data_IF_977832071877
#
_entry.id   IF_977832071877
#
_cell.length_a   1.000
_cell.length_b   1.000
_cell.length_c   1.000
_cell.angle_alpha   90.00
_cell.angle_beta   90.00
_cell.angle_gamma   90.00
#
_symmetry.space_group_name_H-M   'P 1'
#
loop_
_entity.id
_entity.type
_entity.pdbx_description
1 polymer ?
#
# COMPACT_ATOMS: atom_id res chain seq x y z
N UNK A 1 27.53 0.82 0.61
CA UNK A 1 26.04 -0.34 0.16
C UNK A 1 25.68 0.75 -0.73
N UNK A 2 25.16 -0.44 -2.08
CA UNK A 2 24.58 0.22 -2.86
C UNK A 2 23.19 0.82 -2.68
N UNK A 3 22.52 0.90 -1.93
CA UNK A 3 21.18 1.07 -0.85
C UNK A 3 21.30 1.40 -0.10
N UNK A 4 20.62 2.10 0.67
CA UNK A 4 20.25 2.79 2.23
C UNK A 4 18.50 2.76 2.52
N UNK A 5 18.09 2.30 3.62
CA UNK A 5 16.93 2.45 3.69
C UNK A 5 16.04 1.64 5.00
N UNK A 6 15.53 2.19 6.19
CA UNK A 6 15.18 1.53 7.13
C UNK A 6 13.73 1.07 7.31
N UNK A 7 13.47 0.00 7.90
CA UNK A 7 12.01 -0.37 8.22
C UNK A 7 12.07 -0.89 9.54
N UNK A 8 12.41 -0.34 10.97
CA UNK A 8 12.30 -0.72 12.11
C UNK A 8 11.13 0.23 12.06
N UNK A 9 9.75 0.17 13.52
CA UNK A 9 9.04 0.04 13.44
C UNK A 9 8.86 1.98 14.74
N UNK A 10 9.64 2.36 13.51
CA UNK A 10 9.94 4.00 14.30
C UNK A 10 8.72 4.93 14.37
N UNK A 11 7.74 4.46 13.94
CA UNK A 11 6.74 5.35 14.08
C UNK A 11 5.80 4.99 15.37
N UNK A 12 6.50 3.98 16.26
CA UNK A 12 6.03 3.60 17.75
C UNK A 12 7.49 4.10 18.52
N UNK A 13 7.67 4.62 19.21
CA UNK A 13 8.75 4.78 19.76
C UNK A 13 9.01 4.63 21.06
N UNK A 14 7.84 4.11 21.48
CA UNK A 14 7.81 3.03 23.03
C UNK A 14 7.87 1.46 22.30
N UNK A 15 6.86 1.25 21.48
CA UNK A 15 7.20 -0.25 21.28
C UNK A 15 8.08 -0.33 19.95
N UNK A 16 8.29 0.11 19.56
CA UNK A 16 9.03 -0.16 18.13
C UNK A 16 9.52 -0.37 17.78
N UNK A 17 11.07 0.33 18.49
CA UNK A 17 12.58 0.96 18.36
C UNK A 17 13.59 0.56 19.62
N UNK A 18 14.49 -0.13 19.13
CA UNK A 18 15.10 -0.58 20.67
C UNK A 18 16.22 0.36 20.54
N UNK A 19 16.73 1.14 21.88
CA UNK A 19 17.30 2.08 22.28
C UNK A 19 18.40 1.39 22.07
N UNK A 20 19.76 2.49 21.53
CA UNK A 20 21.24 2.07 21.37
C UNK A 20 21.91 1.78 22.72
N UNK A 21 22.61 0.82 22.56
CA UNK A 21 22.88 0.02 24.16
C UNK A 21 22.06 -0.47 25.35
N UNK A 22 20.98 -0.71 24.57
CA UNK A 22 19.59 -1.60 25.11
C UNK A 22 20.36 -3.17 25.23
N UNK A 23 19.43 -3.79 26.07
CA UNK A 23 19.18 -5.17 25.89
C UNK A 23 17.29 -5.24 25.49
N UNK A 24 16.69 -6.24 24.88
CA UNK A 24 15.86 -6.59 24.45
C UNK A 24 14.85 -7.02 25.89
N UNK A 25 15.42 -7.25 27.08
CA UNK A 25 14.44 -7.33 28.46
C UNK A 25 14.48 -6.38 29.07
N UNK A 26 15.46 -5.29 29.42
CA UNK A 26 15.40 -3.87 29.41
C UNK A 26 14.67 -3.09 28.95
N UNK A 27 14.16 -3.01 27.55
CA UNK A 27 13.19 -2.43 27.07
C UNK A 27 11.77 -2.61 27.38
N UNK A 28 11.56 -3.98 26.86
CA UNK A 28 10.24 -4.82 27.77
C UNK A 28 9.84 -4.04 28.82
N UNK A 29 10.58 -4.42 29.59
CA UNK A 29 10.78 -4.27 31.18
C UNK A 29 10.27 -2.42 31.45
N UNK A 30 11.16 -1.92 30.82
CA UNK A 30 11.11 -0.14 30.88
C UNK A 30 9.82 0.48 30.12
N UNK A 31 9.60 -0.40 29.15
CA UNK A 31 8.00 0.06 28.44
C UNK A 31 6.59 0.28 29.06
N UNK A 32 6.55 -0.75 30.39
CA UNK A 32 5.63 -0.78 31.13
C UNK A 32 5.54 0.45 32.64
N UNK A 33 6.80 0.78 32.87
CA UNK A 33 7.35 1.15 33.99
C UNK A 33 7.84 2.94 33.63
N UNK A 34 8.11 3.42 32.32
CA UNK A 34 8.50 4.39 31.90
C UNK A 34 8.51 4.63 30.41
N UNK A 35 7.41 4.61 29.90
CA UNK A 35 7.28 4.62 28.66
C UNK A 35 7.55 6.06 28.03
N UNK A 36 7.77 7.44 28.47
CA UNK A 36 8.43 8.25 28.32
C UNK A 36 9.50 8.46 27.83
N UNK A 37 10.52 8.02 29.45
CA UNK A 37 11.93 7.49 28.92
C UNK A 37 12.30 6.51 28.07
N UNK A 38 11.33 5.62 27.66
CA UNK A 38 11.81 4.66 26.54
C UNK A 38 11.64 5.77 25.22
N UNK A 39 10.68 5.77 24.81
CA UNK A 39 10.04 7.03 24.16
C UNK A 39 11.54 8.56 23.69
N UNK A 40 11.90 8.72 25.03
CA UNK A 40 12.94 9.49 24.50
C UNK A 40 14.07 9.06 24.00
N UNK A 41 14.71 7.98 24.64
CA UNK A 41 15.84 7.01 24.40
C UNK A 41 15.93 6.71 23.25
N UNK A 42 14.86 6.13 22.55
CA UNK A 42 14.63 5.77 21.08
C UNK A 42 14.47 6.96 20.31
N UNK A 43 13.73 7.85 20.44
CA UNK A 43 14.08 9.04 19.40
C UNK A 43 15.58 9.33 19.34
N UNK A 44 16.25 9.58 20.79
CA UNK A 44 17.49 9.72 20.41
C UNK A 44 18.67 9.04 19.65
N UNK A 45 17.97 7.69 19.91
CA UNK A 45 18.75 6.74 19.13
C UNK A 45 18.52 6.43 17.42
N UNK A 46 16.99 7.42 17.28
CA UNK A 46 16.90 6.96 15.84
C UNK A 46 17.05 9.10 15.09
N UNK A 47 17.76 9.37 16.24
CA UNK A 47 17.92 10.51 15.42
C UNK A 47 19.78 10.52 14.58
N UNK A 48 20.54 9.64 15.79
CA UNK A 48 21.67 9.02 15.82
C UNK A 48 21.82 8.03 14.07
N UNK A 49 20.56 7.18 13.73
CA UNK A 49 20.28 6.34 13.01
C UNK A 49 20.23 7.34 11.74
N UNK A 50 19.50 8.11 11.52
CA UNK A 50 18.91 9.41 10.31
C UNK A 50 20.32 9.97 10.40
N UNK A 51 21.14 10.43 10.89
CA UNK A 51 22.57 11.12 10.73
C UNK A 51 23.11 9.81 10.12
N UNK A 52 23.18 9.22 10.29
CA UNK A 52 24.17 8.16 9.62
C UNK A 52 23.87 7.84 8.28
N UNK A 53 22.44 7.64 7.92
CA UNK A 53 21.45 7.22 6.93
C UNK A 53 22.10 8.75 5.88
N UNK A 54 22.24 10.07 6.56
CA UNK A 54 22.01 11.01 5.79
C UNK A 54 24.09 11.71 5.37
N UNK A 55 24.82 10.81 6.13
CA UNK A 55 25.92 10.40 5.84
C UNK A 55 26.27 9.25 4.55
N UNK A 56 25.43 8.63 4.85
CA UNK A 56 25.34 7.65 3.19
C UNK A 56 24.95 8.04 1.77
N UNK A 57 23.58 8.84 2.23
CA UNK A 57 23.04 10.41 1.34
C UNK A 57 24.28 11.45 0.83
N UNK A 58 24.94 12.01 1.36
CA UNK A 58 25.83 12.73 1.42
C UNK A 58 27.34 11.97 0.63
N UNK A 59 27.43 10.90 0.46
CA UNK A 59 28.62 10.22 0.39
C UNK A 59 28.01 9.96 -1.32
N UNK A 60 26.57 9.97 -1.69
CA UNK A 60 25.99 9.73 -3.14
C UNK A 60 25.28 8.40 -3.17
N UNK A 61 24.93 7.82 -1.84
CA UNK A 61 24.44 6.03 -1.99
C UNK A 61 23.14 6.63 -1.89
N UNK A 62 22.31 5.83 -3.05
CA UNK A 62 20.85 5.75 -2.93
C UNK A 62 20.12 5.82 -1.96
N UNK A 63 19.62 6.81 -0.68
CA UNK A 63 18.61 6.54 0.28
C UNK A 63 17.84 6.96 0.27
N UNK A 64 16.72 5.95 0.89
CA UNK A 64 15.61 6.60 1.21
C UNK A 64 14.52 6.45 2.40
N UNK A 65 13.30 6.65 2.70
CA UNK A 65 12.43 6.15 3.84
C UNK A 65 11.20 5.66 3.22
N UNK A 66 11.23 4.21 4.34
CA UNK A 66 10.48 3.24 3.77
C UNK A 66 9.44 3.39 4.43
N UNK A 67 8.66 4.64 5.06
CA UNK A 67 6.88 4.93 5.13
C UNK A 67 7.01 4.26 6.50
N UNK A 68 8.38 4.74 7.99
CA UNK A 68 7.82 4.31 9.10
C UNK A 68 8.29 5.61 9.82
N UNK A 69 8.24 6.62 9.20
CA UNK A 69 8.18 8.14 9.79
C UNK A 69 9.62 8.79 10.45
N UNK A 70 10.42 7.75 10.21
CA UNK A 70 12.03 7.87 11.17
C UNK A 70 12.60 9.17 10.92
N UNK A 71 12.36 9.43 9.94
CA UNK A 71 12.72 11.30 9.05
C UNK A 71 11.70 12.38 10.30
N UNK A 72 10.50 12.58 10.24
CA UNK A 72 10.07 13.40 10.94
C UNK A 72 10.52 13.23 12.06
N UNK A 73 10.70 11.70 12.95
CA UNK A 73 11.42 11.38 14.13
C UNK A 73 12.53 12.08 14.80
N UNK A 74 13.66 11.76 13.76
CA UNK A 74 15.09 12.41 13.48
C UNK A 74 14.27 14.14 13.23
N UNK A 75 13.74 14.99 12.62
CA UNK A 75 13.76 15.85 12.70
C UNK A 75 12.92 16.74 14.20
N UNK A 76 12.02 16.24 14.72
CA UNK A 76 11.53 16.26 16.14
C UNK A 76 12.76 16.56 17.09
N UNK A 77 13.55 15.38 16.87
CA UNK A 77 15.20 15.62 17.97
C UNK A 77 16.18 16.31 17.21
N UNK A 78 15.88 17.21 16.19
CA UNK A 78 16.88 18.68 15.97
C UNK A 78 17.58 18.09 14.89
N UNK A 79 17.29 16.94 13.76
CA UNK A 79 18.33 16.85 12.79
C UNK A 79 17.55 17.79 11.39
N UNK A 80 17.48 18.77 11.71
CA UNK A 80 17.27 19.91 10.98
C UNK A 80 17.43 19.43 9.12
N UNK A 81 18.13 18.57 8.42
CA UNK A 81 18.24 17.71 7.29
C UNK A 81 17.63 16.80 6.91
N UNK A 82 17.03 15.95 8.43
CA UNK A 82 16.24 14.89 7.95
C UNK A 82 15.32 14.07 6.82
N UNK A 83 14.85 15.38 6.41
CA UNK A 83 14.23 15.11 5.04
C UNK A 83 15.11 15.53 3.59
N UNK A 84 16.40 15.80 4.12
CA UNK A 84 17.23 15.65 2.96
C UNK A 84 17.12 14.41 1.55
N UNK A 85 16.76 13.34 2.26
CA UNK A 85 16.82 12.12 1.53
C UNK A 85 14.49 11.62 1.43
N UNK A 86 14.52 11.88 0.01
CA UNK A 86 13.08 11.33 -0.35
C UNK A 86 12.31 10.15 0.68
N UNK A 87 10.90 9.86 0.54
CA UNK A 87 10.09 8.57 0.93
C UNK A 87 10.07 8.01 -0.30
N UNK A 88 9.95 6.40 -0.53
CA UNK A 88 10.32 5.77 -1.21
C UNK A 88 8.94 5.67 -2.60
N UNK A 89 7.82 6.29 -2.10
CA UNK A 89 6.61 7.07 -2.69
C UNK A 89 6.88 8.17 -4.07
N UNK A 90 6.86 9.05 -3.54
CA UNK A 90 7.95 10.25 -4.22
C UNK A 90 8.92 9.85 -5.44
N UNK A 91 9.68 8.88 -4.74
CA UNK A 91 11.01 8.42 -5.51
C UNK A 91 10.58 7.63 -6.74
N UNK A 92 9.46 6.27 -6.24
CA UNK A 92 9.64 5.23 -7.09
C UNK A 92 8.30 4.70 -7.39
N UNK A 93 7.42 4.67 -6.54
CA UNK A 93 5.96 3.95 -6.67
C UNK A 93 5.08 5.10 -7.04
N UNK A 94 5.07 6.25 -7.25
CA UNK A 94 4.18 7.31 -7.86
C UNK A 94 3.71 7.02 -9.08
N UNK A 95 4.39 6.68 -10.31
CA UNK A 95 4.08 6.51 -11.36
C UNK A 95 3.16 4.94 -11.70
N UNK A 96 3.23 4.39 -10.48
CA UNK A 96 2.49 3.21 -10.42
C UNK A 96 0.79 3.63 -9.82
N UNK A 97 1.17 4.13 -9.13
CA UNK A 97 -0.49 4.44 -8.61
C UNK A 97 -1.01 5.90 -9.40
N UNK A 98 -0.26 6.53 -10.28
CA UNK A 98 -0.83 7.19 -11.08
C UNK A 98 -1.71 6.28 -12.68
N UNK A 99 -1.72 5.14 -12.63
CA UNK A 99 -1.91 3.89 -13.24
C UNK A 99 -3.10 3.45 -12.53
N UNK A 100 -3.39 3.52 -10.92
CA UNK A 100 -4.19 3.20 -10.06
C UNK A 100 -3.67 1.68 -9.97
N UNK A 101 -2.19 1.38 -10.31
CA UNK A 101 -1.43 -0.05 -9.86
C UNK A 101 -0.70 0.20 -8.10
N UNK A 102 -1.36 -0.89 -7.38
CA UNK A 102 -0.78 -1.18 -6.30
C UNK A 102 -1.30 -2.21 -5.55
N UNK A 103 -0.91 -2.66 -4.82
CA UNK A 103 -1.06 -3.69 -3.56
C UNK A 103 -2.10 -4.56 -3.64
N UNK A 104 -2.92 -4.85 -4.92
CA UNK A 104 -3.85 -5.80 -5.00
C UNK A 104 -3.40 -7.36 -4.32
N UNK A 105 -4.47 -8.10 -4.06
CA UNK A 105 -4.04 -9.24 -2.89
C UNK A 105 -5.30 -10.05 -3.27
N UNK A 106 -5.41 -11.20 -3.14
CA UNK A 106 -6.48 -12.64 -2.79
C UNK A 106 -5.97 -13.51 -2.24
N UNK A 107 -7.26 -14.24 -1.29
CA UNK A 107 -7.07 -15.34 -0.48
C UNK A 107 -7.84 -15.97 -0.86
N UNK A 108 -7.39 -17.41 -0.87
CA UNK A 108 -8.28 -18.86 -0.86
C UNK A 108 -8.89 -19.19 0.32
N UNK A 109 -9.92 -18.84 0.66
CA UNK A 109 -10.39 -19.63 1.87
C UNK A 109 -10.68 -21.03 1.69
N UNK A 110 -10.57 -21.63 0.71
CA UNK A 110 -10.33 -23.27 1.04
C UNK A 110 -9.27 -23.66 1.77
N UNK A 111 -8.17 -22.71 1.77
CA UNK A 111 -6.93 -23.04 2.46
C UNK A 111 -6.07 -23.94 1.52
N UNK A 112 -6.70 -24.11 0.58
CA UNK A 112 -5.95 -25.04 -0.93
C UNK A 112 -4.90 -24.40 -0.87
N UNK A 113 -3.57 -24.40 -1.65
CA UNK A 113 -2.46 -23.83 -1.97
C UNK A 113 -2.60 -24.45 -3.66
N UNK A 114 -3.61 -24.70 -3.98
CA UNK A 114 -3.61 -24.88 -5.60
C UNK A 114 -4.76 -23.99 -6.46
N UNK A 115 -5.38 -23.40 -5.63
CA UNK A 115 -6.65 -22.48 -5.98
C UNK A 115 -5.66 -21.37 -5.95
N UNK A 116 -4.71 -20.91 -5.22
CA UNK A 116 -3.69 -19.76 -5.85
C UNK A 116 -2.94 -19.92 -6.98
N UNK A 117 -2.28 -21.26 -7.12
CA UNK A 117 -1.44 -21.58 -8.18
C UNK A 117 -2.17 -21.18 -9.63
N UNK A 118 -3.87 -22.31 -9.44
CA UNK A 118 -4.69 -21.49 -10.85
C UNK A 118 -5.50 -19.98 -10.87
N UNK A 119 -5.20 -19.44 -9.77
CA UNK A 119 -5.50 -18.26 -10.06
C UNK A 119 -3.74 -17.18 -10.72
N UNK A 120 -2.59 -17.75 -10.38
CA UNK A 120 -1.65 -17.32 -10.92
C UNK A 120 -1.44 -17.57 -12.45
N UNK A 121 -2.10 -18.95 -13.27
CA UNK A 121 -2.25 -18.91 -14.28
C UNK A 121 -3.28 -18.30 -15.23
N UNK A 122 -3.94 -18.37 -14.57
CA UNK A 122 -5.38 -17.52 -14.89
C UNK A 122 -5.42 -16.33 -14.92
N UNK A 123 -4.54 -15.29 -13.97
CA UNK A 123 -3.46 -14.29 -14.02
C UNK A 123 -2.92 -13.85 -15.45
N UNK A 124 -1.51 -15.12 -15.98
CA UNK A 124 -0.83 -14.47 -16.81
C UNK A 124 -1.72 -15.24 -18.15
N UNK A 125 -2.64 -15.85 -18.40
CA UNK A 125 -4.17 -15.76 -19.58
C UNK A 125 -4.53 -14.48 -19.76
N UNK A 126 -4.57 -13.85 -18.83
CA UNK A 126 -5.62 -12.58 -18.94
C UNK A 126 -4.96 -11.31 -18.65
N UNK A 127 -3.50 -11.30 -19.04
CA UNK A 127 -2.22 -10.68 -19.14
C UNK A 127 -1.10 -11.24 -19.75
N UNK A 128 -1.30 -11.53 -20.79
CA UNK A 128 0.07 -12.42 -21.43
C UNK A 128 0.42 -11.48 -21.71
N UNK A 129 0.99 -10.47 -22.06
CA UNK A 129 2.33 -9.35 -22.80
C UNK A 129 3.02 -8.97 -21.78
N UNK A 130 2.07 -8.74 -20.25
CA UNK A 130 3.55 -8.53 -19.05
C UNK A 130 4.25 -9.17 -18.44
N UNK A 131 5.43 -9.55 -18.89
CA UNK A 131 6.40 -10.36 -18.77
C UNK A 131 7.01 -10.01 -17.39
N UNK A 132 6.78 -9.01 -17.15
CA UNK A 132 7.66 -8.51 -15.38
C UNK A 132 6.25 -8.83 -14.59
N UNK A 133 5.04 -9.20 -14.61
CA UNK A 133 4.11 -9.42 -13.96
C UNK A 133 4.51 -11.40 -13.57
N UNK A 134 4.71 -11.69 -15.15
CA UNK A 134 4.79 -13.09 -15.53
C UNK A 134 5.89 -13.64 -14.44
N UNK A 135 6.80 -13.15 -14.17
CA UNK A 135 8.08 -13.17 -13.41
C UNK A 135 7.92 -13.20 -12.51
N UNK A 136 7.25 -11.93 -11.74
CA UNK A 136 6.58 -11.68 -10.45
C UNK A 136 5.85 -12.45 -10.04
N UNK A 137 5.15 -13.61 -10.58
CA UNK A 137 4.59 -14.81 -9.98
C UNK A 137 5.14 -15.92 -10.04
N UNK A 138 6.31 -15.71 -11.00
CA UNK A 138 6.86 -17.06 -10.81
C UNK A 138 7.98 -17.47 -9.65
N UNK A 139 8.62 -16.10 -9.67
CA UNK A 139 9.51 -16.11 -8.52
C UNK A 139 8.44 -16.09 -7.02
N UNK A 140 7.15 -15.61 -6.69
CA UNK A 140 6.40 -15.48 -5.49
C UNK A 140 5.72 -16.91 -5.57
N UNK A 141 5.82 -17.89 -6.49
CA UNK A 141 5.42 -19.39 -6.64
C UNK A 141 6.81 -20.16 -6.11
N UNK A 142 8.02 -19.99 -6.24
CA UNK A 142 9.00 -20.54 -5.91
C UNK A 142 9.89 -19.87 -4.55
N UNK A 143 10.10 -18.72 -4.44
CA UNK A 143 10.21 -18.30 -3.43
C UNK A 143 9.50 -17.70 -2.18
N UNK A 144 7.78 -17.43 -2.22
CA UNK A 144 7.09 -17.19 -1.47
C UNK A 144 6.31 -18.33 -0.38
N UNK A 145 6.54 -18.97 0.75
CA UNK A 145 5.94 -19.66 1.62
C UNK A 145 4.62 -19.38 1.77
N UNK A 146 3.63 -20.00 1.73
CA UNK A 146 1.79 -19.73 2.16
C UNK A 146 2.09 -19.50 3.87
N UNK A 147 1.32 -18.53 4.42
CA UNK A 147 1.01 -18.21 6.05
C UNK A 147 -0.18 -18.37 5.98
N UNK A 148 -0.81 -19.24 6.77
CA UNK A 148 -2.38 -19.53 6.99
C UNK A 148 -2.77 -20.08 5.41
N UNK A 149 -3.93 -19.16 5.25
CA UNK A 149 -4.64 -19.46 4.32
C UNK A 149 -3.86 -19.19 3.19
N UNK A 150 -3.95 -19.91 1.99
CA UNK A 150 -2.98 -19.56 0.44
C UNK A 150 -3.35 -18.27 0.10
N UNK A 151 -2.01 -16.96 0.13
CA UNK A 151 -2.65 -15.91 -0.19
C UNK A 151 -1.48 -15.29 -1.44
N UNK A 152 -2.09 -14.68 -2.78
CA UNK A 152 -1.18 -14.02 -3.35
C UNK A 152 -1.36 -12.65 -3.08
N UNK A 153 -0.15 -11.84 -3.59
CA UNK A 153 -0.07 -9.96 -3.58
C UNK A 153 0.60 -10.22 -5.50
N UNK A 154 -0.21 -9.39 -5.86
CA UNK A 154 -0.10 -8.90 -7.68
C UNK A 154 -0.34 -7.54 -7.91
N UNK A 155 0.81 -6.89 -8.16
CA UNK A 155 0.61 -5.46 -8.58
C UNK A 155 -0.27 -5.37 -9.86
N UNK A 156 -1.50 -4.56 -9.80
CA UNK A 156 -2.37 -4.16 -11.01
C UNK A 156 -2.99 -3.12 -10.56
N UNK A 157 -3.49 -2.33 -11.65
CA UNK A 157 -4.01 -0.98 -11.79
C UNK A 157 -5.81 -0.97 -12.37
N UNK A 158 -5.74 -0.36 -12.65
CA UNK A 158 -7.02 0.65 -13.43
C UNK A 158 -7.48 -0.06 -14.63
N UNK A 159 -8.15 -0.93 -14.57
CA UNK A 159 -8.59 -1.84 -15.99
C UNK A 159 -8.42 -3.34 -16.05
N UNK A 160 -7.92 -3.75 -14.90
CA UNK A 160 -7.14 -5.22 -14.72
C UNK A 160 -7.82 -5.78 -13.44
N UNK A 161 -7.37 -4.87 -12.18
CA UNK A 161 -8.45 -5.54 -10.92
C UNK A 161 -10.13 -6.19 -11.11
N UNK A 162 -11.01 -5.39 -12.28
CA UNK A 162 -12.09 -6.33 -12.20
C UNK A 162 -12.30 -7.11 -13.30
N UNK A 163 -11.13 -7.20 -14.44
CA UNK A 163 -11.07 -8.20 -14.57
C UNK A 163 -11.05 -9.69 -14.51
N UNK A 164 -9.78 -9.72 -13.83
CA UNK A 164 -9.06 -10.41 -12.71
C UNK A 164 -10.57 -11.19 -11.89
N UNK A 165 -10.56 -10.13 -11.59
CA UNK A 165 -11.83 -10.03 -9.92
C UNK A 165 -13.01 -11.36 -10.84
N UNK A 166 -13.65 -10.76 -11.46
CA UNK A 166 -14.77 -11.46 -12.76
C UNK A 166 -14.37 -12.76 -13.00
N UNK A 167 -13.21 -12.85 -13.25
CA UNK A 167 -12.50 -14.20 -13.49
C UNK A 167 -12.44 -15.28 -12.29
N UNK A 168 -11.85 -14.67 -11.54
CA UNK A 168 -12.20 -15.43 -10.11
C UNK A 168 -13.41 -16.08 -9.69
N UNK A 169 -14.06 -15.01 -10.24
CA UNK A 169 -15.60 -15.47 -9.67
C UNK A 169 -16.21 -16.54 -10.47
N UNK A 170 -15.67 -16.12 -11.47
CA UNK A 170 -16.03 -17.50 -12.62
C UNK A 170 -15.58 -18.71 -12.34
N UNK A 171 -14.10 -18.74 -12.14
CA UNK A 171 -13.81 -20.11 -11.64
C UNK A 171 -14.18 -20.39 -10.21
N UNK A 172 -14.88 -19.60 -9.21
CA UNK A 172 -15.68 -20.28 -8.01
C UNK A 172 -16.92 -21.00 -8.50
N UNK A 173 -17.65 -20.07 -9.99
CA UNK A 173 -18.81 -20.82 -10.18
C UNK A 173 -18.34 -22.11 -10.78
N UNK A 174 -17.42 -22.24 -11.39
CA UNK A 174 -17.98 -23.38 -12.44
C UNK A 174 -16.85 -24.16 -11.44
N UNK A 175 -16.60 -24.30 -10.39
CA UNK A 175 -15.66 -25.14 -9.43
C UNK A 175 -14.50 -25.37 -9.66
N UNK A 176 -13.83 -24.78 -10.99
CA UNK A 176 -12.52 -24.71 -11.08
C UNK A 176 -11.21 -24.39 -9.59
N UNK A 177 -12.19 -23.42 -9.11
CA UNK A 177 -11.61 -23.08 -7.05
C UNK A 177 -12.61 -23.75 -6.57
N UNK A 178 -11.78 -23.84 -5.38
CA UNK A 178 -12.52 -24.91 -4.55
C UNK A 178 -13.94 -24.58 -3.41
N UNK A 179 -13.37 -22.86 -2.76
CA UNK A 179 -13.81 -21.89 -1.98
C UNK A 179 -14.11 -20.65 -2.82
N UNK A 180 -14.87 -19.74 -1.90
CA UNK A 180 -14.94 -18.46 -2.76
C UNK A 180 -13.23 -17.67 -2.52
N UNK A 181 -13.11 -17.00 -3.20
CA UNK A 181 -11.76 -15.53 -3.12
C UNK A 181 -12.00 -14.42 -2.39
N UNK A 182 -11.52 -14.29 -1.31
CA UNK A 182 -11.55 -12.52 -1.11
C UNK A 182 -10.39 -11.65 -1.36
N UNK A 183 -10.73 -10.92 -1.76
CA UNK A 183 -10.15 -10.07 -2.89
C UNK A 183 -9.95 -8.82 -2.11
N UNK A 184 -9.04 -7.99 -1.92
CA UNK A 184 -8.55 -6.97 -1.28
C UNK A 184 -6.82 -6.44 -1.80
N UNK A 185 -7.10 -5.63 -0.15
CA UNK A 185 -5.31 -4.64 -0.75
C UNK A 185 -4.87 -4.48 0.63
N UNK A 186 -3.86 -3.98 0.62
CA UNK A 186 -3.33 -2.43 2.15
C UNK A 186 -4.44 -1.38 1.42
N UNK A 187 -4.76 -0.87 2.69
CA UNK A 187 -4.42 0.26 2.42
C UNK A 187 -3.98 1.43 2.12
N UNK A 188 -2.69 1.24 2.13
CA UNK A 188 -1.15 1.58 1.23
C UNK A 188 -1.62 1.09 -0.63
N UNK A 189 -2.31 2.39 -1.02
CA UNK A 189 -3.03 2.22 -2.24
C UNK A 189 -3.20 4.11 -3.47
N UNK A 190 -2.96 4.17 -3.96
CA UNK A 190 -3.21 5.05 -5.18
C UNK A 190 -4.85 6.23 -4.64
N UNK A 191 -5.50 5.16 -4.20
CA UNK A 191 -7.07 6.15 -3.82
C UNK A 191 -7.05 6.34 -2.79
N UNK A 192 -6.25 5.65 -1.87
CA UNK A 192 -6.87 5.26 -0.51
C UNK A 192 -6.13 5.68 0.93
N UNK A 193 -5.58 6.28 0.47
CA UNK A 193 -4.93 7.01 2.31
C UNK A 193 -4.04 8.52 2.03
N UNK A 194 -4.19 9.21 2.85
CA UNK A 194 -3.18 10.40 3.00
C UNK A 194 -2.56 10.45 4.20
N UNK A 195 -1.03 10.64 3.91
CA UNK A 195 0.29 10.37 4.49
C UNK A 195 1.23 11.18 3.93
N UNK A 196 1.15 12.47 4.28
CA UNK A 196 2.58 13.73 3.82
C UNK A 196 3.81 13.02 4.37
N UNK A 197 4.41 12.10 5.01
CA UNK A 197 5.73 11.84 5.13
C UNK A 197 6.07 10.36 4.55
N UNK A 198 4.69 9.47 3.45
CA UNK A 198 4.71 8.09 2.75
C UNK A 198 4.49 8.67 1.80
N UNK A 199 2.77 8.25 1.80
CA UNK A 199 2.34 8.19 -0.08
C UNK A 199 1.84 9.21 -0.54
N UNK A 200 1.58 10.39 -0.12
CA UNK A 200 1.53 11.62 -0.48
C UNK A 200 2.25 12.47 -0.15
N UNK A 201 3.51 12.09 0.06
CA UNK A 201 5.19 13.33 0.04
C UNK A 201 5.06 13.96 -1.17
N UNK A 202 4.97 15.15 -1.20
CA UNK A 202 5.11 16.33 -2.04
C UNK A 202 4.41 15.63 -3.41
N UNK A 203 3.22 16.38 -3.13
CA UNK A 203 2.51 16.37 -4.28
C UNK A 203 2.40 17.26 -5.30
N UNK A 204 2.32 17.03 -6.57
CA UNK A 204 2.85 17.84 -7.38
C UNK A 204 1.99 19.79 -7.45
N UNK A 205 0.97 19.32 -6.72
CA UNK A 205 0.06 20.91 -6.43
C UNK A 205 -0.06 21.23 -4.88
N UNK A 206 0.76 20.28 -3.87
CA UNK A 206 0.92 20.44 -3.04
C UNK A 206 -0.40 20.06 -1.41
N UNK A 207 -0.71 19.17 -2.52
CA UNK A 207 -2.32 18.57 -1.86
C UNK A 207 -1.92 17.45 -0.62
N UNK A 208 -0.70 17.30 -0.35
CA UNK A 208 -0.26 16.08 0.31
C UNK A 208 -1.05 15.80 1.84
N UNK A 209 -1.52 16.70 2.85
CA UNK A 209 -2.36 16.69 3.63
C UNK A 209 -3.61 16.36 3.73
N UNK A 210 -4.50 16.85 2.43
CA UNK A 210 -5.77 16.40 1.71
C UNK A 210 -6.06 15.22 1.98
N UNK A 211 -7.03 15.06 3.24
CA UNK A 211 -7.26 13.70 3.73
C UNK A 211 -8.99 13.48 2.89
N UNK A 212 -9.62 14.35 2.02
CA UNK A 212 -10.77 13.95 2.02
C UNK A 212 -10.55 12.46 0.96
N UNK A 213 -9.83 12.37 0.57
CA UNK A 213 -9.57 11.33 -1.08
C UNK A 213 -9.79 10.08 -0.19
N UNK A 214 -9.31 9.32 0.97
CA UNK A 214 -9.08 8.18 1.85
C UNK A 214 -10.53 8.10 2.28
N UNK A 215 -11.36 9.10 2.45
CA UNK A 215 -12.72 9.09 3.17
C UNK A 215 -13.85 8.89 2.08
N UNK A 216 -13.60 9.31 1.35
CA UNK A 216 -14.54 9.13 -0.62
C UNK A 216 -14.52 7.96 -0.90
N UNK A 217 -12.91 7.12 -0.73
CA UNK A 217 -12.56 5.85 -1.44
C UNK A 217 -13.32 5.05 -0.17
N UNK A 218 -13.34 4.88 0.77
CA UNK A 218 -14.32 3.80 1.79
C UNK A 218 -15.71 4.29 1.34
N UNK A 219 -16.23 5.49 1.70
CA UNK A 219 -17.33 5.90 0.96
C UNK A 219 -17.86 5.24 -0.41
N UNK A 220 -17.42 5.31 -1.28
CA UNK A 220 -17.44 4.76 -2.50
C UNK A 220 -17.17 3.25 -2.62
N UNK A 221 -16.79 2.47 -2.00
CA UNK A 221 -16.58 1.48 -1.93
C UNK A 221 -18.02 0.90 -1.15
N UNK A 222 -17.91 1.68 -0.20
CA UNK A 222 -19.32 1.17 0.24
C UNK A 222 -20.52 1.19 -0.40
N UNK A 223 -20.64 2.69 -1.22
CA UNK A 223 -21.87 2.55 -2.21
C UNK A 223 -21.96 1.32 -3.46
N UNK A 224 -20.25 1.05 -3.90
CA UNK A 224 -20.24 0.08 -4.79
C UNK A 224 -20.39 -1.35 -4.14
N UNK A 225 -20.61 -1.85 -3.27
CA UNK A 225 -20.76 -3.02 -2.73
C UNK A 225 -19.91 -3.90 -2.25
N UNK A 226 -18.58 -3.26 -1.90
CA UNK A 226 -17.80 -3.91 -1.16
C UNK A 226 -18.15 -5.11 -0.09
N UNK A 227 -17.74 -6.20 0.75
CA UNK A 227 -18.13 -7.24 1.78
C UNK A 227 -17.87 -6.37 3.07
N UNK A 228 -16.54 -5.87 2.63
CA UNK A 228 -16.29 -4.82 4.18
C UNK A 228 -15.42 -3.42 3.71
N UNK A 229 -15.65 -2.50 4.47
CA UNK A 229 -14.70 -1.60 4.09
C UNK A 229 -14.23 -0.73 5.77
N UNK A 230 -13.12 -0.03 5.89
CA UNK A 230 -12.60 0.30 6.91
C UNK A 230 -11.76 1.63 6.50
N UNK A 231 -12.24 2.27 7.97
CA UNK A 231 -11.56 3.88 8.19
C UNK A 231 -10.52 3.80 9.13
N UNK A 232 -9.37 4.00 8.65
CA UNK A 232 -8.20 3.95 9.78
C UNK A 232 -7.38 5.05 9.98
N UNK A 233 -6.54 5.39 11.29
CA UNK A 233 -5.83 6.09 11.57
C UNK A 233 -4.50 5.63 11.85
N UNK A 234 -3.00 6.84 11.36
CA UNK A 234 -1.98 6.82 11.75
C UNK A 234 -1.11 5.02 11.43
N UNK A 235 -1.96 4.58 10.56
CA UNK A 235 -1.11 2.75 10.15
C UNK A 235 0.42 3.39 9.52
N UNK A 236 1.20 2.63 9.92
CA UNK A 236 2.69 2.50 9.24
C UNK A 236 3.58 4.15 9.74
N UNK A 237 2.98 5.00 10.20
CA UNK A 237 3.42 6.23 9.99
C UNK A 237 3.16 6.94 11.91
N UNK A 238 2.22 6.44 12.16
CA UNK A 238 2.06 6.56 13.46
C UNK A 238 0.47 7.88 13.87
N UNK A 239 0.14 7.88 15.17
CA UNK A 239 -0.97 8.82 15.19
C UNK A 239 -0.62 9.96 14.68
N UNK A 240 -1.44 10.30 14.24
CA UNK A 240 -1.48 11.63 13.89
C UNK A 240 -1.12 12.06 12.02
N UNK A 241 -0.21 11.06 11.88
CA UNK A 241 0.86 11.36 10.50
C UNK A 241 -0.34 10.57 9.17
N UNK A 242 -1.34 9.65 9.36
CA UNK A 242 -2.29 9.29 8.33
C UNK A 242 -3.55 9.79 8.45
N UNK A 243 -4.43 8.96 7.38
CA UNK A 243 -5.87 8.60 7.58
C UNK A 243 -5.95 7.71 5.88
N UNK A 244 -6.53 6.61 6.44
CA UNK A 244 -6.29 5.58 4.59
C UNK A 244 -7.60 4.74 5.07
N UNK A 245 -8.19 4.30 3.95
CA UNK A 245 -9.21 3.44 3.89
C UNK A 245 -8.48 1.95 3.28
N UNK A 246 -9.59 1.00 3.85
CA UNK A 246 -9.70 -0.53 3.11
C UNK A 246 -10.53 -0.71 2.62
N UNK A 247 -10.81 -1.88 1.86
CA UNK A 247 -11.77 -2.50 0.93
C UNK A 247 -11.42 -4.31 0.95
N UNK A 248 -12.23 -5.03 1.45
CA UNK A 248 -12.28 -6.02 0.50
C UNK A 248 -13.76 -6.76 0.27
N UNK A 249 -13.90 -7.68 -0.95
CA UNK A 249 -14.71 -8.04 -1.68
C UNK A 249 -14.73 -9.45 -1.86
N UNK A 250 -15.76 -10.24 -1.42
CA UNK A 250 -15.59 -12.21 -1.80
C UNK A 250 -16.69 -12.41 -3.23
N UNK A 251 -15.76 -13.05 -3.94
CA UNK A 251 -16.14 -13.60 -5.38
C UNK A 251 -16.65 -14.80 -4.85
N UNK A 252 -17.64 -15.07 -4.77
CA UNK A 252 -18.43 -16.06 -4.33
C UNK A 252 -18.91 -16.98 -5.37
N UNK A 253 -19.17 -16.79 -6.80
CA UNK A 253 -19.71 -17.05 -7.79
C UNK A 253 -20.62 -17.75 -8.22
N UNK A 254 -21.35 -16.06 -7.43
CA UNK A 254 -22.89 -15.63 -7.58
C UNK A 254 -22.38 -14.37 -8.83
N UNK A 255 -23.63 -14.20 -9.43
CA UNK A 255 -24.02 -13.54 -10.35
C UNK A 255 -24.02 -11.66 -9.74
N UNK A 256 -24.61 -12.10 -8.15
CA UNK A 256 -24.85 -10.86 -7.57
C UNK A 256 -22.78 -10.23 -7.33
N UNK A 257 -22.27 -11.45 -6.57
CA UNK A 257 -20.85 -10.87 -6.47
C UNK A 257 -20.25 -10.53 -7.58
N UNK A 258 -20.56 -10.69 -9.29
CA UNK A 258 -20.20 -11.02 -10.32
C UNK A 258 -20.14 -8.98 -10.80
N UNK A 259 -21.81 -8.21 -10.64
CA UNK A 259 -21.47 -7.17 -10.39
C UNK A 259 -21.45 -6.03 -9.32
N UNK A 260 -21.12 -7.14 -8.20
CA UNK A 260 -20.34 -6.01 -7.47
C UNK A 260 -19.19 -6.13 -7.60
N UNK A 261 -18.01 -6.95 -7.67
CA UNK A 261 -17.05 -7.01 -7.91
C UNK A 261 -16.26 -6.21 -9.44
N UNK A 262 -17.26 -6.06 -10.47
CA UNK A 262 -16.88 -4.95 -11.74
C UNK A 262 -17.04 -3.55 -11.44
N UNK A 263 -18.01 -3.55 -10.34
CA UNK A 263 -18.06 -1.75 -9.75
C UNK A 263 -16.99 -1.40 -9.05
N UNK A 264 -16.92 -2.60 -7.93
CA UNK A 264 -15.91 -2.59 -6.91
C UNK A 264 -14.52 -1.98 -7.01
N UNK A 265 -14.02 -3.24 -7.93
CA UNK A 265 -12.81 -3.19 -8.48
C UNK A 265 -12.51 -2.03 -9.45
N UNK A 266 -12.94 -1.22 -10.42
CA UNK A 266 -13.41 -0.55 -10.92
C UNK A 266 -13.06 1.01 -10.40
N UNK A 267 -14.23 1.25 -9.44
CA UNK A 267 -13.91 2.53 -8.32
C UNK A 267 -12.68 2.53 -7.59
N UNK A 268 -12.53 1.21 -7.07
CA UNK A 268 -11.11 1.76 -5.94
C UNK A 268 -9.87 2.09 -6.64
N UNK A 269 -9.64 1.45 -7.65
CA UNK A 269 -8.30 2.04 -8.56
C UNK A 269 -8.64 2.80 -9.05
N UNK A 270 -9.58 3.66 -9.41
CA UNK A 270 -10.04 4.71 -10.23
C UNK A 270 -10.04 5.78 -9.49
N UNK A 271 -10.47 5.63 -8.11
CA UNK A 271 -10.46 6.98 -7.52
C UNK A 271 -8.78 7.29 -6.69
N UNK A 272 -7.83 6.23 -7.04
CA UNK A 272 -6.92 6.52 -7.46
C UNK A 272 -5.77 7.37 -8.36
N UNK A 273 -6.66 6.91 -9.81
CA UNK A 273 -6.27 7.63 -11.27
C UNK A 273 -7.00 9.24 -10.65
N UNK A 274 -8.09 9.22 -10.30
CA UNK A 274 -8.62 10.38 -10.13
C UNK A 274 -7.39 11.52 -9.12
N UNK A 275 -7.47 11.23 -7.92
CA UNK A 275 -6.97 11.51 -7.08
C UNK A 275 -5.54 12.40 -7.19
N UNK A 276 -4.76 11.60 -8.50
CA UNK A 276 -3.63 12.07 -9.02
C UNK A 276 -3.74 12.79 -10.04
N UNK A 277 -5.11 12.72 -10.98
CA UNK A 277 -5.57 13.49 -12.04
C UNK A 277 -5.53 14.95 -11.51
N UNK A 278 -6.03 15.07 -10.58
CA UNK A 278 -6.79 16.48 -9.74
C UNK A 278 -5.55 16.76 -9.14
N UNK A 279 -4.62 16.34 -8.99
CA UNK A 279 -3.34 16.96 -8.54
C UNK A 279 -2.46 17.19 -9.63
N UNK A 280 -2.88 16.69 -11.23
CA UNK A 280 -1.79 17.43 -11.92
C UNK A 280 -1.19 16.29 -12.61
N UNK A 281 -0.97 15.32 -12.07
CA UNK A 281 0.30 14.25 -12.37
C UNK A 281 -0.37 13.48 -14.25
N UNK A 282 0.44 13.74 -15.59
CA UNK A 282 0.28 13.74 -17.05
C UNK A 282 -0.01 12.30 -16.76
N UNK A 283 0.40 11.26 -16.53
CA UNK A 283 0.13 10.03 -16.19
C UNK A 283 -1.14 9.29 -15.56
N UNK A 284 -1.51 10.07 -14.94
CA UNK A 284 -3.03 10.31 -14.26
C UNK A 284 -4.07 10.73 -15.13
N UNK A 285 -3.78 11.78 -15.71
CA UNK A 285 -4.49 12.70 -16.70
C UNK A 285 -4.47 11.71 -17.98
N UNK A 286 -3.49 11.01 -18.41
CA UNK A 286 -3.66 9.84 -19.77
C UNK A 286 -4.29 8.90 -19.13
N UNK A 287 -3.66 8.10 -17.94
CA UNK A 287 -4.53 6.72 -17.23
C UNK A 287 -6.42 7.25 -17.39
N UNK A 288 -6.53 8.31 -16.87
CA UNK A 288 -7.91 8.82 -16.74
C UNK A 288 -8.85 9.09 -18.26
N UNK A 289 -8.00 9.31 -19.22
CA UNK A 289 -8.33 8.92 -20.55
C UNK A 289 -8.60 8.21 -21.15
N UNK A 290 -7.39 7.29 -20.72
CA UNK A 290 -7.51 5.90 -21.70
C UNK A 290 -8.71 4.91 -21.17
N UNK A 291 -9.29 5.11 -19.80
CA UNK A 291 -10.24 4.49 -19.14
C UNK A 291 -11.71 5.24 -19.45
N UNK A 292 -11.60 6.12 -19.90
CA UNK A 292 -13.02 6.87 -20.30
C UNK A 292 -13.53 7.20 -18.91
N UNK A 293 -12.53 7.46 -17.56
CA UNK A 293 -13.15 8.13 -16.60
C UNK A 293 -13.81 9.72 -16.83
N UNK A 294 -14.81 9.36 -15.79
CA UNK A 294 -16.22 10.70 -15.81
C UNK A 294 -15.74 11.66 -14.57
N UNK A 295 -14.55 12.58 -14.99
CA UNK A 295 -14.24 13.27 -14.12
C UNK A 295 -14.45 14.67 -14.04
N UNK A 296 -15.32 15.49 -13.64
CA UNK A 296 -16.38 16.60 -13.96
C UNK A 296 -15.36 17.72 -14.11
N UNK A 297 -14.44 18.13 -13.66
CA UNK A 297 -13.56 18.75 -13.51
C UNK A 297 -12.60 19.14 -14.48
N UNK A 298 -11.99 17.37 -15.56
CA UNK A 298 -11.37 17.22 -16.22
C UNK A 298 -11.18 16.80 -17.44
N UNK A 299 -12.29 15.99 -17.73
CA UNK A 299 -12.96 15.29 -18.92
C UNK A 299 -14.07 15.21 -19.32
N UNK A 300 -15.11 16.76 -18.25
CA UNK A 300 -16.45 17.00 -18.84
C UNK A 300 -16.21 18.59 -19.71
#
# INVERSE_FOLDING_TARGET
>A
PDLVTDQTSAHDPVNGYLPQGWTLERWFGERETGPEAVAKAAKASMAVHVRAMLDFHHAGVPTVDYGNNIRQVAFDEGVADAFAFPGFVPAYIRPLFCRGVGPFRWVALSGDPEDIYKTDAKVKELLPDDAHLHRWLDMARERIHFQGLPARICWVGLGDRHRLGLAFNEMVASGELKAPIVIGRDHLDSGSVASPNRETEAMMDGSDAVSDWPLLNALLNTASGATWVSLHHGGGVGMGYSQHSGMVIVADGTPEAAARLERVLWNDPATGVMRHADAGYPQALDAARRAGLDLPGITG
#
